data_IF_566448390913
#
_entry.id   IF_566448390913
#
_cell.length_a   1.000
_cell.length_b   1.000
_cell.length_c   1.000
_cell.angle_alpha   90.00
_cell.angle_beta   90.00
_cell.angle_gamma   90.00
#
_symmetry.space_group_name_H-M   'P 1'
#
loop_
_entity.id
_entity.type
_entity.pdbx_description
1 polymer ?
#
# COMPACT_ATOMS: atom_id res chain seq x y z
N UNK A 1 20.35 -12.52 15.92
CA UNK A 1 20.79 -12.91 14.23
C UNK A 1 20.30 -13.09 13.73
N UNK A 2 19.41 -12.96 12.63
CA UNK A 2 18.92 -13.21 11.61
C UNK A 2 19.33 -14.96 10.98
N UNK A 3 18.55 -15.85 10.83
CA UNK A 3 19.36 -17.04 10.16
C UNK A 3 19.44 -15.84 8.56
N UNK A 4 20.96 -16.66 8.27
CA UNK A 4 21.07 -16.34 6.84
C UNK A 4 20.19 -17.71 5.94
N UNK A 5 19.66 -18.28 5.94
CA UNK A 5 18.77 -18.62 4.99
C UNK A 5 17.22 -18.39 4.84
N UNK A 6 16.90 -17.62 5.84
CA UNK A 6 15.50 -16.72 5.89
C UNK A 6 15.73 -15.43 4.99
N UNK A 7 17.19 -14.64 5.10
CA UNK A 7 17.14 -13.63 4.65
C UNK A 7 17.51 -13.60 2.99
N UNK A 8 17.93 -14.89 2.87
CA UNK A 8 17.73 -15.29 1.71
C UNK A 8 16.44 -15.79 0.51
N UNK A 9 15.24 -16.56 1.32
CA UNK A 9 14.64 -16.68 0.72
C UNK A 9 13.78 -15.36 1.35
N UNK A 10 13.77 -14.37 2.01
CA UNK A 10 13.24 -13.08 1.64
C UNK A 10 13.44 -12.04 0.50
N UNK A 11 14.97 -12.15 0.35
CA UNK A 11 15.51 -11.56 -0.74
C UNK A 11 14.96 -12.20 -2.35
N UNK A 12 15.01 -13.23 -2.08
CA UNK A 12 14.57 -14.27 -3.37
C UNK A 12 13.02 -13.73 -3.29
N UNK A 13 11.93 -13.70 -2.74
CA UNK A 13 10.84 -13.41 -3.06
C UNK A 13 10.95 -12.04 -3.24
N UNK A 14 11.60 -10.96 -2.83
CA UNK A 14 11.39 -9.52 -2.97
C UNK A 14 12.06 -9.13 -4.38
N UNK A 15 13.17 -10.00 -5.04
CA UNK A 15 13.81 -10.19 -6.57
C UNK A 15 12.03 -10.53 -7.40
N UNK A 16 12.07 -12.02 -7.13
CA UNK A 16 10.64 -12.51 -7.81
C UNK A 16 9.23 -11.21 -7.70
N UNK A 17 8.85 -10.21 -6.81
CA UNK A 17 7.60 -9.82 -6.10
C UNK A 17 7.97 -8.35 -6.89
N UNK A 18 9.33 -8.08 -7.17
CA UNK A 18 9.77 -6.33 -7.23
C UNK A 18 9.11 -6.86 -8.70
N UNK A 19 9.68 -7.31 -9.59
CA UNK A 19 9.47 -7.53 -11.20
C UNK A 19 7.88 -7.26 -11.45
N UNK A 20 7.22 -8.45 -10.70
CA UNK A 20 5.93 -8.52 -10.93
C UNK A 20 5.59 -7.03 -10.78
N UNK A 21 6.00 -6.52 -9.86
CA UNK A 21 4.98 -5.70 -9.12
C UNK A 21 5.20 -4.27 -9.85
N UNK A 22 6.86 -3.97 -10.87
CA UNK A 22 7.16 -3.59 -11.80
C UNK A 22 6.00 -3.26 -13.17
N UNK A 23 5.83 -4.47 -13.42
CA UNK A 23 4.92 -4.77 -14.69
C UNK A 23 3.25 -4.68 -14.93
N UNK A 24 2.93 -5.16 -13.07
CA UNK A 24 1.61 -4.89 -13.08
C UNK A 24 0.78 -3.88 -12.87
N UNK A 25 1.87 -3.07 -12.00
CA UNK A 25 1.03 -2.15 -10.91
C UNK A 25 1.73 -0.58 -11.04
N UNK A 26 2.69 -0.28 -12.49
CA UNK A 26 3.32 0.66 -12.88
C UNK A 26 2.05 1.97 -12.80
N UNK A 27 0.89 1.66 -12.43
CA UNK A 27 -0.08 2.92 -11.94
C UNK A 27 -0.11 3.92 -10.61
N UNK A 28 -0.13 4.84 -10.37
CA UNK A 28 -0.31 5.46 -9.63
C UNK A 28 -1.89 5.38 -9.72
N UNK A 29 -2.56 5.21 -8.39
CA UNK A 29 -3.83 5.12 -7.92
C UNK A 29 -4.48 6.57 -8.10
N UNK A 30 -4.61 7.30 -9.37
CA UNK A 30 -5.40 8.27 -9.75
C UNK A 30 -6.79 7.67 -9.36
N UNK A 31 -7.08 8.42 -7.69
CA UNK A 31 -8.43 8.40 -7.62
C UNK A 31 -9.64 9.28 -8.41
N UNK A 32 -10.54 8.11 -9.40
CA UNK A 32 -11.47 9.06 -9.60
C UNK A 32 -12.64 9.75 -8.98
N UNK A 33 -12.07 9.57 -7.85
CA UNK A 33 -13.00 10.78 -6.63
C UNK A 33 -12.41 12.03 -5.97
N UNK A 34 -13.11 13.07 -6.68
CA UNK A 34 -12.14 14.29 -6.07
C UNK A 34 -13.02 14.44 -4.76
N UNK A 35 -12.29 13.89 -3.79
CA UNK A 35 -12.56 14.23 -2.34
C UNK A 35 -11.91 15.31 -1.64
N UNK A 36 -11.97 15.98 -0.38
CA UNK A 36 -11.56 17.44 0.02
C UNK A 36 -10.27 16.98 0.49
N UNK A 37 -9.40 17.31 -0.61
CA UNK A 37 -7.54 16.60 0.00
C UNK A 37 -7.02 17.73 0.48
N UNK A 38 -5.81 17.39 1.55
CA UNK A 38 -5.28 18.23 2.05
C UNK A 38 -4.14 19.00 1.33
N UNK A 39 -3.70 18.19 0.26
CA UNK A 39 -2.59 18.76 -0.74
C UNK A 39 -2.77 19.45 -1.52
N UNK A 40 -2.50 21.02 -2.15
CA UNK A 40 -3.11 21.29 -3.16
C UNK A 40 -1.92 21.26 -4.08
N UNK A 41 -2.94 20.65 -4.90
CA UNK A 41 -2.50 20.05 -6.75
C UNK A 41 -2.25 21.57 -7.67
N UNK A 42 -3.51 22.30 -7.49
CA UNK A 42 -3.06 23.74 -8.89
C UNK A 42 -4.51 24.63 -8.18
N UNK A 43 -5.16 25.17 -9.41
CA UNK A 43 -5.81 25.70 -9.71
C UNK A 43 -6.55 25.59 -11.08
N UNK A 44 -7.79 25.56 -11.16
CA UNK A 44 -8.77 25.54 -12.18
C UNK A 44 -9.56 26.88 -12.49
N UNK A 45 -10.10 26.91 -13.46
CA UNK A 45 -11.03 28.18 -13.95
C UNK A 45 -12.50 27.83 -13.13
N UNK A 46 -13.02 28.44 -13.00
CA UNK A 46 -14.56 28.18 -12.26
C UNK A 46 -15.13 28.12 -13.46
N UNK A 47 -16.23 26.37 -12.52
CA UNK A 47 -17.70 26.25 -13.54
C UNK A 47 -18.64 26.03 -12.46
N UNK A 48 -19.84 26.37 -13.91
CA UNK A 48 -21.05 26.83 -12.76
C UNK A 48 -21.23 26.06 -11.92
N UNK A 49 -21.75 25.73 -10.62
CA UNK A 49 -21.68 24.45 -9.71
C UNK A 49 -20.83 23.93 -9.00
N UNK A 50 -19.50 24.79 -8.92
CA UNK A 50 -18.52 24.19 -8.04
C UNK A 50 -18.71 25.03 -7.17
N UNK A 51 -17.87 24.98 -5.85
CA UNK A 51 -18.36 25.47 -4.20
C UNK A 51 -17.38 26.75 -4.68
N UNK A 52 -18.37 28.09 -3.96
CA UNK A 52 -17.73 29.33 -4.09
C UNK A 52 -16.71 29.16 -3.24
N UNK A 53 -16.36 28.45 -2.05
CA UNK A 53 -15.32 28.86 -1.02
C UNK A 53 -14.39 28.60 -1.45
N UNK A 54 -13.88 27.65 -2.51
CA UNK A 54 -12.96 27.49 -3.01
C UNK A 54 -12.21 27.70 -3.68
N UNK A 55 -12.54 29.29 -4.29
CA UNK A 55 -11.95 30.09 -4.55
C UNK A 55 -10.75 30.63 -4.19
N UNK A 56 -10.02 30.53 -5.49
CA UNK A 56 -8.64 31.16 -5.07
C UNK A 56 -8.46 33.36 -4.99
N UNK A 57 -9.23 33.95 -4.31
CA UNK A 57 -9.16 35.15 -4.99
C UNK A 57 -8.07 35.87 -5.46
N UNK A 58 -6.54 35.02 -4.49
CA UNK A 58 -4.75 35.49 -5.32
C UNK A 58 -5.29 35.78 -6.81
N UNK A 59 -5.69 34.72 -7.00
CA UNK A 59 -5.22 33.78 -8.47
C UNK A 59 -6.05 34.56 -9.59
N UNK A 60 -7.46 34.57 -8.77
CA UNK A 60 -8.25 35.63 -9.15
C UNK A 60 -8.70 36.94 -9.66
N UNK A 61 -7.80 37.53 -9.04
CA UNK A 61 -7.68 39.01 -8.88
C UNK A 61 -6.02 39.28 -9.64
N UNK A 62 -5.10 37.96 -10.10
CA UNK A 62 -4.15 38.22 -11.09
C UNK A 62 -4.47 38.19 -12.48
N UNK A 63 -5.54 36.84 -12.54
CA UNK A 63 -5.65 36.35 -14.37
C UNK A 63 -7.15 37.20 -14.75
N UNK A 64 -7.80 37.95 -13.76
CA UNK A 64 -9.11 38.26 -14.31
C UNK A 64 -10.58 37.66 -14.43
N UNK A 65 -10.60 36.57 -14.08
CA UNK A 65 -11.32 35.45 -14.28
C UNK A 65 -11.59 34.59 -12.82
N UNK A 66 -12.49 34.20 -12.34
CA UNK A 66 -12.51 33.26 -11.30
C UNK A 66 -11.59 31.99 -11.27
N UNK A 67 -11.06 31.78 -10.58
CA UNK A 67 -10.17 30.24 -9.91
C UNK A 67 -10.33 29.67 -8.87
N UNK A 68 -10.84 28.52 -8.81
CA UNK A 68 -10.52 27.78 -7.60
C UNK A 68 -9.39 26.66 -7.20
N UNK A 69 -9.51 26.25 -5.82
CA UNK A 69 -8.16 25.63 -5.67
C UNK A 69 -8.92 24.26 -6.06
N UNK A 70 -7.68 23.26 -6.58
CA UNK A 70 -8.09 22.03 -6.85
C UNK A 70 -7.32 21.27 -5.54
N UNK A 71 -7.62 20.35 -5.00
CA UNK A 71 -6.79 19.77 -3.52
C UNK A 71 -6.84 17.95 -4.17
N UNK A 72 -5.69 17.58 -4.06
CA UNK A 72 -5.15 15.98 -4.20
C UNK A 72 -5.80 15.23 -2.63
N UNK A 73 -6.42 14.38 -2.79
CA UNK A 73 -6.24 13.84 -1.37
C UNK A 73 -5.49 12.83 -1.66
N UNK A 74 -4.05 13.08 -0.61
CA UNK A 74 -3.25 11.90 -0.13
C UNK A 74 -4.01 10.99 0.46
N UNK A 75 -4.37 9.71 0.24
CA UNK A 75 -4.94 8.53 0.67
C UNK A 75 -3.57 7.40 0.95
N UNK A 76 -3.49 7.71 2.64
CA UNK A 76 -2.33 6.78 2.69
C UNK A 76 -3.84 5.21 3.19
N UNK A 77 -2.80 4.47 2.51
CA UNK A 77 -3.64 2.87 2.28
C UNK A 77 -3.49 2.27 3.47
N UNK A 78 -4.03 1.53 4.26
CA UNK A 78 -3.63 0.66 5.71
C UNK A 78 -4.15 -0.78 5.16
N UNK A 79 -2.89 -1.77 4.47
CA UNK A 79 -3.16 -3.18 4.07
C UNK A 79 -2.87 -3.81 5.72
N UNK A 80 -3.82 -4.77 6.03
CA UNK A 80 -3.76 -5.72 7.03
C UNK A 80 -3.35 -6.92 6.57
N UNK A 81 -2.34 -7.73 6.93
CA UNK A 81 -2.51 -8.84 6.90
C UNK A 81 -3.22 -9.88 7.25
N UNK A 82 -4.10 -10.81 7.19
CA UNK A 82 -4.77 -11.77 8.17
C UNK A 82 -3.88 -13.47 7.60
N UNK A 83 -2.84 -13.87 8.54
CA UNK A 83 -2.39 -15.47 7.86
C UNK A 83 -2.65 -16.42 8.82
N UNK A 84 -3.51 -16.98 8.21
CA UNK A 84 -3.80 -18.71 8.89
C UNK A 84 -2.31 -19.13 8.89
N UNK A 85 -1.88 -19.66 10.05
CA UNK A 85 -0.90 -20.62 10.62
C UNK A 85 -1.22 -22.25 10.69
N UNK A 86 -2.74 -22.37 11.10
CA UNK A 86 -2.83 -23.76 11.14
C UNK A 86 -2.40 -25.11 10.30
N UNK A 87 -2.80 -26.08 10.81
CA UNK A 87 -2.32 -26.93 9.65
C UNK A 87 -2.64 -27.17 8.56
N UNK A 88 -3.79 -26.54 8.56
CA UNK A 88 -4.50 -26.57 7.11
C UNK A 88 -3.21 -26.15 6.02
N UNK A 89 -2.86 -25.15 6.30
CA UNK A 89 -1.44 -24.69 5.42
C UNK A 89 -0.85 -25.50 5.33
N UNK A 90 -0.31 -26.18 6.05
CA UNK A 90 1.00 -27.02 5.25
C UNK A 90 0.34 -28.66 4.63
N UNK A 91 -0.97 -28.18 4.27
CA UNK A 91 -1.45 -28.83 3.12
C UNK A 91 -1.08 -28.52 1.49
N UNK A 92 -0.16 -29.18 0.64
CA UNK A 92 0.42 -28.50 -0.63
C UNK A 92 0.10 -30.27 -1.68
N UNK A 93 -0.32 -29.48 -2.69
CA UNK A 93 -1.66 -30.43 -3.69
C UNK A 93 -0.11 -31.13 -4.60
N UNK A 94 0.82 -30.40 -5.21
CA UNK A 94 2.22 -30.61 -5.67
C UNK A 94 3.55 -30.14 -5.29
N UNK A 95 3.87 -28.99 -5.61
CA UNK A 95 5.21 -28.40 -5.46
C UNK A 95 5.51 -27.09 -4.43
N UNK A 96 4.26 -26.88 -3.30
CA UNK A 96 4.71 -26.20 -2.72
C UNK A 96 2.99 -25.89 -1.94
N UNK A 97 4.09 -25.40 -0.33
CA UNK A 97 2.62 -25.42 0.59
C UNK A 97 1.72 -23.99 0.79
N UNK A 98 0.17 -24.41 0.71
CA UNK A 98 -0.30 -22.94 1.03
C UNK A 98 0.22 -22.04 1.55
N UNK A 99 0.95 -22.15 2.95
CA UNK A 99 1.74 -21.18 3.65
C UNK A 99 2.53 -20.89 2.95
N UNK A 100 3.42 -21.23 1.95
CA UNK A 100 4.14 -20.47 1.11
C UNK A 100 3.99 -19.49 -0.21
N UNK A 101 2.59 -20.08 -0.57
CA UNK A 101 1.94 -19.34 -1.46
C UNK A 101 1.50 -17.56 -0.97
N UNK A 102 0.61 -18.07 0.31
CA UNK A 102 0.43 -17.04 1.30
C UNK A 102 1.26 -15.71 1.43
N UNK A 103 2.73 -16.52 2.13
CA UNK A 103 3.63 -15.80 1.84
C UNK A 103 4.50 -14.73 1.14
N UNK A 104 3.91 -15.60 -0.04
CA UNK A 104 4.38 -15.00 -1.55
C UNK A 104 3.50 -13.82 -2.06
N UNK A 105 2.38 -13.97 -2.08
CA UNK A 105 0.92 -13.06 -1.80
C UNK A 105 0.90 -11.93 -1.03
N UNK A 106 1.89 -12.29 0.10
CA UNK A 106 1.60 -11.04 1.51
C UNK A 106 3.08 -10.54 0.86
N UNK A 107 4.22 -11.10 0.76
CA UNK A 107 5.33 -10.08 0.01
C UNK A 107 5.21 -9.50 -1.22
N UNK A 108 4.28 -9.72 -2.22
CA UNK A 108 4.22 -8.83 -3.09
C UNK A 108 3.27 -7.80 -3.13
N UNK A 109 1.92 -7.90 -2.46
CA UNK A 109 1.36 -6.68 -1.81
C UNK A 109 2.12 -5.90 -0.85
N UNK A 110 2.97 -6.48 -0.18
CA UNK A 110 3.62 -5.56 0.94
C UNK A 110 4.81 -5.03 0.28
N UNK A 111 5.34 -5.30 -0.63
CA UNK A 111 6.02 -4.26 -1.73
C UNK A 111 5.22 -3.88 -2.51
N UNK A 112 4.31 -3.69 -2.67
CA UNK A 112 3.47 -2.57 -3.99
C UNK A 112 3.10 -1.93 -2.75
N UNK A 113 3.36 -1.73 -1.41
CA UNK A 113 2.50 -0.80 -0.29
C UNK A 113 3.54 -0.07 -0.21
N UNK A 114 4.90 -0.58 0.08
CA UNK A 114 6.20 0.58 0.33
C UNK A 114 6.38 1.49 -1.26
N UNK A 115 5.84 0.85 -2.24
CA UNK A 115 5.74 1.87 -3.24
C UNK A 115 5.20 3.10 -3.53
N UNK A 116 3.60 3.01 -2.89
CA UNK A 116 2.61 3.84 -2.87
C UNK A 116 2.76 4.35 -1.24
N UNK A 117 4.14 4.37 -0.98
CA UNK A 117 3.93 4.53 0.38
C UNK A 117 3.09 4.31 2.04
N UNK A 118 2.41 3.26 1.58
CA UNK A 118 1.04 2.77 2.31
C UNK A 118 1.92 2.15 3.45
N UNK A 119 1.66 1.80 4.68
CA UNK A 119 1.08 0.91 6.01
C UNK A 119 0.66 -0.40 6.11
N UNK A 120 1.89 -0.79 6.06
CA UNK A 120 1.61 -2.14 5.96
C UNK A 120 1.51 -3.17 8.07
N UNK A 121 0.16 -4.08 8.11
CA UNK A 121 0.14 -4.36 9.27
C UNK A 121 0.31 -5.75 9.12
N UNK A 122 0.10 -7.18 9.84
CA UNK A 122 0.07 -8.16 10.02
C UNK A 122 0.04 -8.95 11.21
N UNK A 123 -1.40 -9.73 11.46
CA UNK A 123 -2.08 -10.46 12.14
C UNK A 123 -1.43 -12.23 11.87
N UNK A 124 -1.17 -12.52 12.87
CA UNK A 124 -1.01 -14.17 11.94
C UNK A 124 -1.66 -14.96 13.65
N UNK A 125 -2.51 -16.01 12.90
CA UNK A 125 -3.33 -16.70 14.12
C UNK A 125 -3.72 -18.52 13.32
N UNK A 126 -3.91 -19.00 14.43
CA UNK A 126 -4.72 -19.89 14.38
C UNK A 126 -5.84 -20.12 15.20
N UNK A 127 -6.33 -21.32 16.62
CA UNK A 127 -7.24 -21.10 17.44
C UNK A 127 -7.07 -19.55 18.09
N UNK A 128 -6.17 -19.50 18.07
CA UNK A 128 -5.43 -18.14 18.56
C UNK A 128 -4.70 -16.68 18.34
N UNK A 129 -4.87 -15.66 18.27
CA UNK A 129 -3.95 -14.64 17.76
C UNK A 129 -2.56 -15.37 18.24
N UNK A 130 -1.56 -15.26 17.56
CA UNK A 130 -0.45 -15.61 17.62
C UNK A 130 0.42 -14.81 17.73
N UNK A 131 0.55 -13.72 16.39
CA UNK A 131 1.20 -11.96 16.80
C UNK A 131 -0.03 -11.36 15.87
N UNK A 132 0.84 -10.10 16.51
CA UNK A 132 0.48 -8.89 15.79
C UNK A 132 1.59 -8.25 15.52
N UNK A 133 1.19 -7.67 14.36
CA UNK A 133 2.13 -6.31 14.11
C UNK A 133 1.60 -5.28 13.73
N UNK A 134 1.96 -3.86 14.42
CA UNK A 134 1.12 -3.05 14.00
C UNK A 134 1.34 -2.36 12.75
N UNK A 135 0.22 -1.56 11.84
CA UNK A 135 0.64 -1.21 10.84
C UNK A 135 1.61 0.49 10.49
N UNK A 136 2.80 0.26 9.96
CA UNK A 136 3.65 0.92 9.88
C UNK A 136 4.39 1.10 7.95
N UNK A 137 4.97 2.44 7.67
CA UNK A 137 5.44 2.88 6.47
C UNK A 137 6.90 2.38 6.95
N UNK A 138 7.43 2.04 5.46
CA UNK A 138 9.03 1.96 5.28
C UNK A 138 9.15 0.88 4.97
N UNK A 139 10.47 0.30 4.13
CA UNK A 139 10.75 -0.66 3.68
C UNK A 139 11.45 -2.02 4.80
N UNK A 140 12.08 -1.54 5.49
CA UNK A 140 12.94 -2.41 6.95
C UNK A 140 11.07 -3.00 7.57
N UNK A 141 9.98 -2.11 7.64
CA UNK A 141 8.69 -2.70 8.27
C UNK A 141 8.46 -3.89 7.38
N UNK A 142 8.25 -3.71 5.79
CA UNK A 142 7.80 -4.70 5.21
C UNK A 142 8.59 -5.61 5.24
N UNK A 143 10.07 -5.73 4.81
CA UNK A 143 11.01 -6.50 5.43
C UNK A 143 10.75 -7.57 6.70
N UNK A 144 10.54 -6.77 7.47
CA UNK A 144 10.02 -7.63 9.21
C UNK A 144 8.93 -8.44 8.64
N UNK A 145 7.54 -7.34 8.15
CA UNK A 145 6.29 -8.57 8.05
C UNK A 145 6.32 -9.33 7.40
N UNK A 146 7.31 -9.69 6.25
CA UNK A 146 7.90 -10.94 4.81
C UNK A 146 8.37 -12.02 5.95
N UNK A 147 8.95 -11.53 7.26
CA UNK A 147 9.98 -12.04 8.04
C UNK A 147 8.93 -13.15 8.65
N UNK A 148 7.95 -12.73 9.25
CA UNK A 148 7.40 -12.61 10.49
C UNK A 148 6.09 -13.84 9.73
N UNK A 149 5.97 -14.33 8.46
CA UNK A 149 5.49 -15.00 7.68
C UNK A 149 5.57 -16.20 7.28
N UNK A 150 7.26 -16.25 6.91
CA UNK A 150 8.10 -17.16 7.12
C UNK A 150 8.57 -18.23 8.21
#
# INVERSE_FOLDING_TARGET
MIPKEILKKVRQIQIRSSRLVNDVLAGEYVSVFKGRGMEFEGVREYQIGDDIRTIDWNVTARLGHPYIKIFAEERELTIMFLVDLSSSGKFGSVRQFKSEIATEVCALLALSAVRNNDKVGLILFTDKIEKFVPPKKGKTHVLRVIREVL
#
